data_IF_881300527374
#
_entry.id   IF_881300527374
#
_cell.length_a   1.000
_cell.length_b   1.000
_cell.length_c   1.000
_cell.angle_alpha   90.00
_cell.angle_beta   90.00
_cell.angle_gamma   90.00
#
_symmetry.space_group_name_H-M   'P 1'
#
loop_
_entity.id
_entity.type
_entity.pdbx_description
1 polymer ?
#
# COMPACT_ATOMS: atom_id res chain seq x y z
N UNK A 1 -50.16 46.24 40.26
CA UNK A 1 -49.58 45.16 39.92
C UNK A 1 -49.24 44.64 39.01
N UNK A 2 -47.78 44.97 38.58
CA UNK A 2 -46.78 44.54 37.82
C UNK A 2 -46.50 43.09 37.14
N UNK A 3 -47.66 42.50 36.40
CA UNK A 3 -47.24 41.12 36.09
C UNK A 3 -45.90 40.69 35.83
N UNK A 4 -44.97 39.60 36.18
CA UNK A 4 -44.12 38.89 35.94
C UNK A 4 -44.05 39.44 34.23
N UNK A 5 -42.59 39.53 33.19
CA UNK A 5 -43.02 39.26 32.42
C UNK A 5 -43.06 37.59 31.49
N UNK A 6 -44.20 37.62 30.58
CA UNK A 6 -44.35 36.29 30.45
C UNK A 6 -42.83 35.10 30.07
N UNK A 7 -43.49 34.24 30.89
CA UNK A 7 -42.92 32.62 30.92
C UNK A 7 -41.24 32.27 29.56
N UNK A 8 -42.05 33.19 28.82
CA UNK A 8 -41.31 32.82 27.60
C UNK A 8 -40.11 33.61 27.13
N UNK A 9 -40.72 34.56 27.28
CA UNK A 9 -39.88 36.04 26.91
C UNK A 9 -38.20 36.17 27.58
N UNK A 10 -37.51 35.69 28.15
CA UNK A 10 -36.42 35.33 28.83
C UNK A 10 -35.85 34.40 27.45
N UNK A 11 -36.25 33.34 27.27
CA UNK A 11 -36.02 32.08 26.53
C UNK A 11 -35.62 32.85 24.79
N UNK A 12 -36.69 33.55 24.49
CA UNK A 12 -36.48 34.18 23.27
C UNK A 12 -35.29 34.67 22.73
N UNK A 13 -34.92 34.46 20.89
CA UNK A 13 -33.57 34.91 20.69
C UNK A 13 -33.76 36.31 20.38
N UNK A 14 -33.15 37.05 20.63
CA UNK A 14 -32.69 38.38 20.65
C UNK A 14 -32.02 38.62 19.79
N UNK A 15 -32.13 39.59 18.51
CA UNK A 15 -31.27 39.69 17.56
C UNK A 15 -31.88 39.75 15.93
N UNK A 16 -31.05 39.58 15.14
CA UNK A 16 -30.81 39.57 13.73
C UNK A 16 -30.53 38.40 12.96
N UNK A 17 -31.20 37.83 12.13
CA UNK A 17 -30.85 36.79 11.21
C UNK A 17 -31.05 37.22 10.06
N UNK A 18 -30.14 37.00 9.10
CA UNK A 18 -29.63 37.21 7.50
C UNK A 18 -31.07 36.86 6.79
N UNK A 19 -31.91 37.72 6.06
CA UNK A 19 -32.55 37.56 5.47
C UNK A 19 -32.02 37.03 3.39
N UNK A 20 -31.41 37.24 3.04
CA UNK A 20 -30.58 37.02 2.26
C UNK A 20 -30.66 35.69 2.01
N UNK A 21 -30.25 34.48 0.59
CA UNK A 21 -29.58 33.41 0.54
C UNK A 21 -28.67 33.27 0.92
N UNK A 22 -27.97 32.26 1.61
CA UNK A 22 -26.90 31.84 1.74
C UNK A 22 -25.47 31.63 1.17
N UNK A 23 -26.23 31.95 -0.09
CA UNK A 23 -25.14 31.79 -1.36
C UNK A 23 -24.24 33.60 -1.89
N UNK A 24 -25.59 34.53 -1.11
CA UNK A 24 -24.88 35.95 -1.27
C UNK A 24 -23.69 35.94 -0.15
N UNK A 25 -22.88 36.31 -0.56
CA UNK A 25 -21.17 36.84 -0.18
C UNK A 25 -21.24 38.06 0.71
N UNK A 26 -21.10 37.84 2.13
CA UNK A 26 -20.92 39.39 3.00
C UNK A 26 -20.45 40.51 2.46
N UNK A 27 -21.09 41.42 2.86
CA UNK A 27 -21.52 43.13 2.15
C UNK A 27 -21.63 43.59 3.35
N UNK A 28 -20.63 44.87 3.26
CA UNK A 28 -20.55 45.50 4.73
C UNK A 28 -22.25 46.20 4.80
N UNK A 29 -22.46 46.22 4.15
CA UNK A 29 -24.07 47.01 3.86
C UNK A 29 -25.11 45.94 4.38
N UNK A 30 -24.69 44.62 4.63
CA UNK A 30 -26.22 43.95 5.12
C UNK A 30 -25.57 44.18 7.07
N UNK A 31 -24.27 44.09 7.09
CA UNK A 31 -23.89 44.23 8.54
C UNK A 31 -24.04 45.64 9.13
N UNK A 32 -24.35 46.72 8.30
CA UNK A 32 -25.17 47.75 8.76
C UNK A 32 -26.19 48.07 9.12
N UNK A 33 -26.99 47.06 8.50
CA UNK A 33 -28.76 46.78 8.03
C UNK A 33 -28.73 45.83 9.52
N UNK A 34 -28.22 44.98 9.89
CA UNK A 34 -28.21 44.03 10.23
C UNK A 34 -28.15 44.93 12.06
N UNK A 35 -27.23 45.59 11.91
CA UNK A 35 -27.29 46.57 13.52
C UNK A 35 -28.44 47.69 13.63
N UNK A 36 -28.59 47.76 12.41
CA UNK A 36 -29.86 48.97 12.23
C UNK A 36 -31.21 48.28 12.73
N UNK A 37 -31.27 47.21 12.16
CA UNK A 37 -32.45 46.55 12.57
C UNK A 37 -32.33 46.12 14.20
N UNK A 38 -31.54 45.56 14.38
CA UNK A 38 -31.35 45.61 16.05
C UNK A 38 -31.56 46.41 17.28
N UNK A 39 -30.90 47.80 16.88
CA UNK A 39 -30.98 48.84 17.54
C UNK A 39 -32.43 49.23 17.83
N UNK A 40 -33.16 49.31 16.41
CA UNK A 40 -34.37 49.99 16.30
C UNK A 40 -35.41 48.65 16.85
N UNK A 41 -35.60 47.45 17.26
CA UNK A 41 -35.46 46.39 17.69
C UNK A 41 -35.33 46.92 19.39
N UNK A 42 -34.46 47.34 19.84
CA UNK A 42 -33.81 47.83 21.27
C UNK A 42 -34.76 49.01 21.40
N UNK A 43 -34.85 49.50 20.80
CA UNK A 43 -35.41 51.01 20.76
C UNK A 43 -37.08 50.72 21.05
N UNK A 44 -37.53 49.64 20.41
CA UNK A 44 -38.62 49.65 20.43
C UNK A 44 -39.26 48.60 21.90
N UNK A 45 -38.50 47.88 22.22
CA UNK A 45 -38.67 47.00 23.36
C UNK A 45 -38.42 48.35 24.70
N UNK A 46 -37.21 49.14 24.77
CA UNK A 46 -37.13 50.25 25.46
C UNK A 46 -38.92 51.05 25.67
N UNK A 47 -38.79 51.39 24.12
CA UNK A 47 -40.61 52.66 24.52
C UNK A 47 -41.69 51.30 24.73
N UNK A 48 -41.69 50.33 24.73
CA UNK A 48 -42.66 49.71 25.23
C UNK A 48 -42.83 49.14 26.97
N UNK A 49 -41.06 49.39 27.32
CA UNK A 49 -41.15 49.33 28.59
C UNK A 49 -41.17 51.02 29.31
N UNK A 50 -41.29 51.79 28.65
CA UNK A 50 -41.34 53.23 29.25
C UNK A 50 -43.17 53.42 29.53
N UNK A 51 -43.63 52.98 28.42
CA UNK A 51 -45.50 52.50 28.38
C UNK A 51 -45.79 51.96 30.31
N UNK A 52 -44.84 51.20 31.21
CA UNK A 52 -45.59 50.71 32.12
C UNK A 52 -44.98 51.63 33.41
N UNK A 53 -46.12 51.21 33.81
CA UNK A 53 -46.19 52.97 35.07
C UNK A 53 -45.08 52.73 36.53
N UNK A 54 -43.79 51.46 36.28
CA UNK A 54 -43.27 51.88 37.34
C UNK A 54 -41.86 50.83 36.62
N UNK A 55 -40.96 51.44 36.17
CA UNK A 55 -40.20 51.01 35.79
C UNK A 55 -38.78 50.72 37.47
N UNK A 56 -38.95 51.25 37.92
CA UNK A 56 -38.29 51.00 38.93
C UNK A 56 -36.96 51.74 38.74
N UNK A 57 -35.86 51.48 39.69
CA UNK A 57 -34.34 52.03 39.83
C UNK A 57 -33.96 51.91 38.82
N UNK A 58 -34.22 51.20 37.60
CA UNK A 58 -32.83 50.63 36.35
C UNK A 58 -33.54 51.25 35.68
N UNK A 59 -34.86 52.24 35.76
CA UNK A 59 -35.13 53.04 34.22
C UNK A 59 -34.36 53.58 33.35
N UNK A 60 -33.72 54.59 33.97
CA UNK A 60 -32.90 55.18 33.25
C UNK A 60 -31.78 54.91 32.67
N UNK A 61 -31.45 53.65 33.21
CA UNK A 61 -29.97 52.89 31.99
C UNK A 61 -30.81 52.10 31.66
N UNK A 62 -32.05 51.58 31.65
CA UNK A 62 -32.47 50.93 30.62
C UNK A 62 -32.92 51.59 29.26
N UNK A 63 -33.23 52.80 29.45
CA UNK A 63 -33.46 53.77 28.25
C UNK A 63 -32.53 54.13 27.33
N UNK A 64 -31.04 54.03 28.21
CA UNK A 64 -29.89 54.76 27.56
C UNK A 64 -29.09 53.68 26.79
N UNK A 65 -29.91 51.99 26.96
CA UNK A 65 -29.06 50.69 26.53
C UNK A 65 -28.83 50.84 25.05
N UNK A 66 -30.09 51.01 24.37
CA UNK A 66 -30.09 51.05 23.24
C UNK A 66 -29.17 51.54 22.44
N UNK A 67 -29.03 52.78 22.72
CA UNK A 67 -27.46 53.57 22.47
C UNK A 67 -26.50 53.72 22.66
N UNK A 68 -25.46 52.62 23.94
CA UNK A 68 -24.98 52.15 24.57
C UNK A 68 -24.58 50.63 23.19
N UNK A 69 -25.55 50.11 23.19
CA UNK A 69 -25.14 48.91 22.87
C UNK A 69 -25.12 49.05 20.83
N UNK A 70 -25.75 50.57 20.56
CA UNK A 70 -25.58 50.45 19.22
C UNK A 70 -24.05 51.56 18.91
N UNK A 71 -23.24 52.25 20.42
CA UNK A 71 -22.54 52.42 20.05
C UNK A 71 -20.94 51.48 20.01
N UNK A 72 -21.54 50.50 20.41
CA UNK A 72 -20.20 49.09 20.69
C UNK A 72 -20.24 48.19 19.49
N UNK A 73 -21.78 48.15 18.49
CA UNK A 73 -21.45 47.65 17.41
C UNK A 73 -21.22 48.08 16.09
N UNK A 74 -21.74 50.06 16.64
CA UNK A 74 -21.08 50.46 15.05
C UNK A 74 -19.60 49.88 14.14
N UNK A 75 -18.98 49.64 15.29
CA UNK A 75 -17.51 49.18 14.26
C UNK A 75 -17.44 47.29 14.28
N UNK A 76 -18.74 47.09 14.15
CA UNK A 76 -18.92 45.56 14.05
C UNK A 76 -18.75 45.00 12.29
N UNK A 77 -19.49 46.03 11.73
CA UNK A 77 -19.72 45.89 10.31
C UNK A 77 -17.92 45.95 9.64
N UNK A 78 -17.32 47.01 9.80
CA UNK A 78 -16.23 47.39 9.17
C UNK A 78 -15.52 45.91 10.23
N UNK A 79 -15.18 45.98 11.12
CA UNK A 79 -13.89 44.41 11.63
C UNK A 79 -14.55 43.53 10.91
N UNK A 80 -16.48 42.86 10.92
CA UNK A 80 -16.53 41.61 10.21
C UNK A 80 -16.23 41.79 8.41
N UNK A 81 -15.81 42.77 8.11
CA UNK A 81 -15.65 43.51 6.25
C UNK A 81 -14.05 43.31 6.30
N UNK A 82 -13.37 43.17 7.38
CA UNK A 82 -11.42 43.20 7.05
C UNK A 82 -11.69 41.55 7.05
N UNK A 83 -12.07 40.83 8.46
CA UNK A 83 -12.04 39.88 8.86
C UNK A 83 -12.06 38.81 7.77
N UNK A 84 -13.85 39.06 7.18
CA UNK A 84 -13.98 38.39 5.81
C UNK A 84 -14.06 38.25 4.48
N UNK A 85 -12.33 38.80 4.56
CA UNK A 85 -12.26 39.64 3.22
C UNK A 85 -12.29 38.52 2.42
N UNK A 86 -12.28 38.55 0.99
CA UNK A 86 -12.95 37.64 -0.36
C UNK A 86 -10.90 37.26 -0.01
N UNK A 87 -10.67 36.14 0.10
CA UNK A 87 -9.33 35.54 -0.28
C UNK A 87 -9.33 34.24 -1.30
N UNK A 88 -8.79 34.39 -2.29
CA UNK A 88 -8.70 33.66 -3.67
C UNK A 88 -8.72 31.95 -3.29
N UNK A 89 -8.34 31.53 -1.88
CA UNK A 89 -8.15 30.31 -1.17
C UNK A 89 -9.58 29.99 -1.06
N UNK A 90 -10.15 30.72 0.13
CA UNK A 90 -11.46 30.39 0.80
C UNK A 90 -12.88 30.94 0.23
N UNK A 91 -13.96 30.07 0.31
CA UNK A 91 -15.07 30.20 -0.15
C UNK A 91 -15.73 31.75 0.25
N UNK A 92 -16.44 32.17 -0.39
CA UNK A 92 -16.91 33.57 -0.13
C UNK A 92 -18.18 33.46 1.57
N UNK A 93 -17.63 33.56 2.51
CA UNK A 93 -18.33 34.11 3.98
C UNK A 93 -19.55 34.65 3.52
N UNK A 94 -20.20 34.04 4.37
CA UNK A 94 -22.30 34.42 4.24
C UNK A 94 -21.95 34.93 6.31
N UNK A 95 -22.67 35.80 6.62
CA UNK A 95 -23.18 36.00 7.49
C UNK A 95 -24.40 35.29 8.17
N UNK A 96 -24.89 34.87 8.89
CA UNK A 96 -25.87 34.04 9.37
C UNK A 96 -27.24 35.30 10.39
N UNK A 97 -26.64 35.47 11.05
CA UNK A 97 -27.03 36.48 11.90
C UNK A 97 -26.09 37.08 12.98
N UNK A 98 -26.80 38.11 14.08
CA UNK A 98 -26.04 38.69 15.05
C UNK A 98 -27.14 38.09 16.16
N UNK A 99 -26.88 37.73 17.39
CA UNK A 99 -27.60 37.92 18.17
C UNK A 99 -26.72 38.39 19.83
N UNK A 100 -27.96 38.56 20.33
CA UNK A 100 -27.44 39.13 21.89
C UNK A 100 -27.66 38.28 23.16
N UNK A 101 -26.93 37.98 23.81
CA UNK A 101 -26.93 37.40 24.85
C UNK A 101 -26.61 38.11 25.88
N UNK A 102 -27.49 37.90 27.26
CA UNK A 102 -27.30 38.92 28.47
C UNK A 102 -27.12 37.67 29.66
N UNK A 103 -26.91 38.67 30.65
CA UNK A 103 -27.07 37.41 32.27
C UNK A 103 -27.63 38.11 32.90
N UNK A 104 -28.84 37.48 33.88
CA UNK A 104 -29.64 38.10 34.51
C UNK A 104 -28.86 38.32 35.84
N UNK A 105 -28.77 39.28 36.33
CA UNK A 105 -28.52 39.75 37.75
C UNK A 105 -28.95 38.99 38.71
N UNK A 106 -28.73 38.45 39.56
CA UNK A 106 -28.96 37.85 40.99
C UNK A 106 -30.54 38.89 41.42
N UNK A 107 -31.28 38.49 41.49
CA UNK A 107 -32.34 39.08 41.53
C UNK A 107 -32.48 39.42 43.30
N UNK A 108 -31.68 40.77 43.86
CA UNK A 108 -31.94 41.20 45.18
C UNK A 108 -33.33 40.69 45.29
N UNK A 109 -33.48 39.94 46.73
CA UNK A 109 -35.01 39.45 47.02
C UNK A 109 -35.90 41.01 46.96
N UNK A 110 -36.59 41.07 45.73
CA UNK A 110 -37.66 41.84 45.57
C UNK A 110 -38.68 41.48 46.50
N UNK A 111 -39.16 41.98 47.75
CA UNK A 111 -39.88 41.29 48.92
C UNK A 111 -41.82 41.82 47.96
N UNK A 112 -42.07 40.72 46.96
CA UNK A 112 -43.11 40.62 46.31
C UNK A 112 -43.73 39.45 47.14
N UNK A 113 -45.37 40.01 47.60
CA UNK A 113 -45.90 39.21 49.04
C UNK A 113 -46.44 37.93 48.88
N UNK A 114 -45.70 37.34 48.19
CA UNK A 114 -45.95 36.02 47.80
C UNK A 114 -44.27 35.04 47.70
N UNK A 115 -43.51 35.83 48.32
CA UNK A 115 -42.03 35.05 48.52
C UNK A 115 -42.53 34.18 49.81
N UNK A 116 -42.27 32.66 49.49
CA UNK A 116 -43.06 31.35 50.58
C UNK A 116 -41.28 31.54 51.59
N UNK A 117 -41.70 31.64 52.78
CA UNK A 117 -40.92 31.86 53.43
C UNK A 117 -40.15 30.58 54.23
N UNK A 118 -40.37 29.35 53.69
CA UNK A 118 -39.42 28.61 53.27
C UNK A 118 -38.76 27.66 52.42
N UNK A 119 -38.37 28.96 51.40
CA UNK A 119 -37.86 28.95 50.15
C UNK A 119 -36.19 28.88 50.84
N UNK A 120 -35.68 27.77 50.49
CA UNK A 120 -34.22 27.84 50.57
C UNK A 120 -33.49 28.86 50.24
N UNK A 121 -32.66 29.51 50.61
CA UNK A 121 -31.82 30.35 50.51
C UNK A 121 -31.14 30.40 49.30
N UNK A 122 -31.08 31.10 48.22
CA UNK A 122 -30.17 31.22 46.93
C UNK A 122 -29.13 30.82 47.34
N UNK A 123 -28.57 29.67 47.04
CA UNK A 123 -26.97 29.05 47.30
C UNK A 123 -25.91 30.01 46.50
N UNK A 124 -25.35 30.58 47.92
CA UNK A 124 -24.03 31.79 47.44
C UNK A 124 -23.19 31.52 46.17
N UNK A 125 -23.08 32.07 45.48
CA UNK A 125 -22.14 31.64 44.39
C UNK A 125 -23.18 30.85 43.32
N UNK A 126 -24.29 30.64 43.19
CA UNK A 126 -24.94 29.88 41.80
C UNK A 126 -24.56 30.65 40.31
N UNK A 127 -24.43 30.33 39.19
CA UNK A 127 -24.05 31.37 38.40
C UNK A 127 -25.33 31.64 37.60
N UNK A 128 -25.27 33.19 37.60
CA UNK A 128 -26.50 33.95 36.99
C UNK A 128 -26.75 33.29 35.68
N UNK A 129 -28.28 33.29 35.59
CA UNK A 129 -29.01 32.56 34.60
C UNK A 129 -28.52 33.13 33.06
N UNK A 130 -28.14 32.64 31.90
CA UNK A 130 -28.10 33.45 30.91
C UNK A 130 -29.56 33.40 29.85
N UNK A 131 -29.72 34.73 29.76
CA UNK A 131 -31.10 35.06 29.11
C UNK A 131 -30.55 35.07 27.60
N UNK A 132 -31.94 34.82 26.96
CA UNK A 132 -31.99 34.97 25.38
C UNK A 132 -31.06 33.60 24.71
N UNK A 133 -30.79 32.71 25.55
CA UNK A 133 -29.72 31.83 24.67
C UNK A 133 -30.05 30.57 24.63
N UNK A 134 -31.46 30.06 24.98
CA UNK A 134 -32.59 28.81 24.92
C UNK A 134 -32.47 28.56 24.06
N UNK A 135 -33.32 29.17 23.30
CA UNK A 135 -34.34 28.97 21.88
C UNK A 135 -32.85 29.67 20.92
N UNK A 136 -31.79 30.46 20.96
CA UNK A 136 -31.11 30.64 20.20
C UNK A 136 -30.27 29.01 19.73
N UNK A 137 -29.65 28.29 20.91
CA UNK A 137 -29.01 27.41 20.66
C UNK A 137 -29.81 26.36 20.14
N UNK A 138 -30.85 25.91 20.89
CA UNK A 138 -32.00 25.14 19.89
C UNK A 138 -32.31 25.38 18.81
N UNK A 139 -32.85 26.48 18.41
CA UNK A 139 -33.71 27.07 16.96
C UNK A 139 -32.51 27.07 16.04
N UNK A 140 -31.31 27.94 16.16
CA UNK A 140 -30.85 28.51 15.50
C UNK A 140 -29.21 27.80 15.27
N UNK A 141 -28.31 27.14 16.76
CA UNK A 141 -27.29 26.44 16.85
C UNK A 141 -27.23 25.15 16.28
N UNK A 142 -28.19 24.37 17.48
CA UNK A 142 -28.37 22.98 16.95
C UNK A 142 -29.93 22.82 16.07
N UNK A 143 -30.59 23.66 15.83
CA UNK A 143 -31.36 23.16 14.47
C UNK A 143 -30.70 22.97 13.27
N UNK A 144 -29.57 23.75 13.02
CA UNK A 144 -28.85 24.03 11.74
C UNK A 144 -27.78 22.96 11.80
N UNK A 145 -27.87 22.10 12.55
CA UNK A 145 -26.54 21.00 12.76
C UNK A 145 -27.00 20.26 11.30
N UNK A 146 -26.03 20.29 10.78
CA UNK A 146 -25.91 19.18 9.37
C UNK A 146 -26.35 19.77 7.96
N UNK A 147 -26.43 21.03 8.58
CA UNK A 147 -26.26 22.12 6.68
C UNK A 147 -25.20 22.89 6.58
N UNK A 148 -23.89 22.50 7.38
CA UNK A 148 -22.89 22.48 7.21
C UNK A 148 -22.15 21.75 5.56
N UNK A 149 -22.68 22.41 4.39
CA UNK A 149 -22.09 22.20 3.33
C UNK A 149 -20.68 22.06 3.13
N UNK A 150 -19.83 20.89 3.00
CA UNK A 150 -18.64 20.68 2.70
C UNK A 150 -18.03 22.14 1.93
N UNK A 151 -17.39 22.78 1.74
CA UNK A 151 -16.51 23.42 0.31
C UNK A 151 -16.95 23.11 -0.73
N UNK A 152 -17.65 23.15 -1.63
CA UNK A 152 -17.47 22.90 -2.69
C UNK A 152 -16.78 22.48 -3.96
N UNK A 153 -15.69 23.85 -3.60
CA UNK A 153 -14.33 23.50 -3.95
C UNK A 153 -12.89 22.61 -3.56
N UNK A 154 -13.26 22.49 -2.47
CA UNK A 154 -12.51 21.09 -1.80
C UNK A 154 -13.00 19.73 -2.17
N UNK A 155 -14.39 19.40 -2.19
CA UNK A 155 -14.92 18.75 -3.23
C UNK A 155 -14.56 17.90 -5.09
N UNK A 156 -14.53 18.85 -5.34
CA UNK A 156 -13.89 19.14 -6.36
C UNK A 156 -12.58 18.90 -7.07
N UNK A 157 -11.60 19.47 -5.91
CA UNK A 157 -10.52 19.48 -6.34
C UNK A 157 -9.79 17.59 -5.77
N UNK A 158 -10.77 17.06 -4.88
CA UNK A 158 -10.71 15.83 -4.17
C UNK A 158 -11.10 14.75 -5.54
N UNK A 159 -12.24 15.03 -6.45
CA UNK A 159 -12.60 14.85 -7.10
C UNK A 159 -11.57 14.42 -8.47
N UNK A 160 -11.48 15.55 -8.93
CA UNK A 160 -9.90 15.03 -9.80
C UNK A 160 -8.75 14.67 -9.38
N UNK A 161 -8.56 14.50 -8.17
CA UNK A 161 -7.32 14.03 -7.48
C UNK A 161 -7.30 12.34 -7.21
N UNK A 162 -9.15 12.13 -7.49
CA UNK A 162 -9.28 10.70 -7.38
C UNK A 162 -9.06 10.29 -8.49
N UNK A 163 -10.05 11.14 -9.77
CA UNK A 163 -9.90 10.64 -11.30
C UNK A 163 -8.43 10.29 -11.88
N UNK A 164 -7.59 11.39 -11.38
CA UNK A 164 -6.42 11.30 -11.77
C UNK A 164 -5.37 9.72 -11.29
N UNK A 165 -5.52 9.17 -9.75
CA UNK A 165 -5.21 8.37 -8.96
C UNK A 165 -5.66 6.72 -10.22
N UNK A 166 -7.33 7.01 -9.62
CA UNK A 166 -7.80 5.87 -10.59
C UNK A 166 -7.45 5.97 -12.31
N UNK A 167 -6.86 6.63 -13.18
CA UNK A 167 -6.52 6.82 -13.94
C UNK A 167 -5.04 6.27 -14.55
N UNK A 168 -4.20 6.68 -13.35
CA UNK A 168 -2.94 6.31 -13.05
C UNK A 168 -2.96 4.95 -13.44
N UNK A 169 -3.55 4.45 -11.98
CA UNK A 169 -4.15 3.18 -11.51
C UNK A 169 -4.05 2.17 -13.01
N UNK A 170 -5.18 2.53 -13.72
CA UNK A 170 -6.05 2.08 -14.82
C UNK A 170 -4.99 1.61 -16.31
N UNK A 171 -3.72 2.80 -16.17
CA UNK A 171 -3.08 2.74 -17.18
C UNK A 171 -1.75 1.45 -16.63
N UNK A 172 -1.58 1.68 -15.72
CA UNK A 172 -0.46 0.91 -14.84
C UNK A 172 -0.99 -0.55 -15.17
N UNK A 173 -2.29 -0.26 -14.90
CA UNK A 173 -2.88 -1.86 -14.86
C UNK A 173 -2.54 -2.76 -16.40
N UNK A 174 -3.02 -1.36 -17.24
CA UNK A 174 -3.40 -1.94 -18.87
C UNK A 174 -1.81 -2.14 -19.22
N UNK A 175 -1.33 -1.66 -19.48
CA UNK A 175 0.55 -1.69 -19.26
C UNK A 175 0.73 -3.12 -18.59
N UNK A 176 0.61 -3.52 -17.68
CA UNK A 176 1.23 -4.12 -17.29
C UNK A 176 0.24 -6.12 -17.97
N UNK A 177 -0.59 -5.95 -18.31
CA UNK A 177 -1.75 -6.91 -18.85
C UNK A 177 -0.89 -6.83 -19.87
N UNK A 178 -0.56 -5.89 -20.87
CA UNK A 178 0.04 -6.51 -22.36
C UNK A 178 1.31 -6.75 -21.88
N UNK A 179 1.97 -6.74 -21.07
CA UNK A 179 3.32 -7.36 -20.72
C UNK A 179 3.19 -8.33 -20.41
N UNK A 180 2.07 -8.96 -19.74
CA UNK A 180 2.25 -10.42 -19.13
C UNK A 180 2.13 -11.21 -20.32
N UNK A 181 1.00 -10.97 -20.97
CA UNK A 181 0.63 -11.71 -22.67
C UNK A 181 1.66 -12.25 -23.12
N UNK A 182 2.77 -11.84 -23.96
CA UNK A 182 3.56 -12.51 -24.38
C UNK A 182 4.71 -13.20 -23.35
N UNK A 183 4.72 -12.48 -22.07
CA UNK A 183 5.79 -13.20 -21.02
C UNK A 183 4.99 -14.99 -21.09
N UNK A 184 3.44 -14.92 -20.57
CA UNK A 184 3.23 -16.12 -20.70
C UNK A 184 3.13 -17.21 -22.04
N UNK A 185 3.01 -16.75 -23.23
CA UNK A 185 3.36 -17.67 -24.39
C UNK A 185 4.22 -18.04 -24.27
N UNK A 186 5.56 -17.09 -24.41
CA UNK A 186 6.74 -17.55 -24.31
C UNK A 186 7.07 -18.37 -22.84
N UNK A 187 6.54 -18.39 -21.95
CA UNK A 187 6.96 -19.13 -20.50
C UNK A 187 6.23 -20.72 -20.92
N UNK A 188 4.82 -20.40 -21.92
CA UNK A 188 4.20 -21.95 -22.02
C UNK A 188 5.21 -22.57 -23.22
N UNK A 189 5.73 -21.87 -24.37
CA UNK A 189 6.25 -22.97 -25.01
C UNK A 189 7.38 -23.44 -24.14
N UNK A 190 8.56 -22.09 -23.54
CA UNK A 190 9.60 -22.55 -22.93
C UNK A 190 8.78 -24.32 -21.79
N UNK A 191 7.98 -24.35 -20.86
CA UNK A 191 7.29 -25.40 -20.28
C UNK A 191 7.07 -26.30 -21.35
N UNK A 192 6.53 -26.67 -21.87
CA UNK A 192 6.64 -27.66 -23.36
C UNK A 192 7.41 -28.08 -23.92
N UNK A 193 8.62 -27.34 -24.06
CA UNK A 193 9.83 -27.64 -24.85
C UNK A 193 10.50 -28.74 -23.55
N UNK A 194 10.71 -28.36 -22.46
CA UNK A 194 11.23 -28.86 -21.05
C UNK A 194 10.60 -30.24 -20.56
N UNK A 195 9.30 -30.16 -21.14
CA UNK A 195 8.48 -31.03 -20.22
C UNK A 195 9.41 -32.46 -20.68
N UNK A 196 9.79 -32.76 -22.24
CA UNK A 196 10.09 -34.41 -22.60
C UNK A 196 11.61 -34.52 -21.79
N UNK A 197 12.77 -33.60 -22.05
CA UNK A 197 13.68 -34.25 -21.32
C UNK A 197 13.69 -34.04 -19.68
N UNK A 198 13.15 -33.51 -18.89
CA UNK A 198 12.64 -33.44 -17.47
C UNK A 198 12.26 -34.45 -17.38
N UNK A 199 11.08 -35.35 -18.23
CA UNK A 199 10.47 -36.15 -17.92
C UNK A 199 11.42 -37.24 -17.94
N UNK A 200 12.34 -37.88 -19.34
CA UNK A 200 13.43 -38.42 -19.27
C UNK A 200 14.37 -38.40 -18.31
N UNK A 201 15.16 -37.45 -17.90
CA UNK A 201 15.75 -37.15 -16.46
C UNK A 201 15.11 -37.46 -15.41
N UNK A 202 13.96 -37.28 -15.15
CA UNK A 202 13.41 -37.79 -13.67
C UNK A 202 12.71 -39.55 -14.05
N UNK A 203 12.61 -40.09 -14.92
CA UNK A 203 12.75 -41.22 -15.10
C UNK A 203 13.96 -42.05 -15.15
N UNK A 204 15.23 -41.27 -15.78
CA UNK A 204 16.55 -41.67 -15.44
C UNK A 204 16.85 -41.48 -14.05
N UNK A 205 16.72 -40.80 -13.50
CA UNK A 205 17.19 -40.99 -11.79
C UNK A 205 16.50 -42.13 -11.18
N UNK A 206 15.08 -42.56 -11.75
CA UNK A 206 14.36 -43.57 -10.83
C UNK A 206 15.09 -44.78 -11.34
N UNK A 207 15.72 -44.73 -12.65
CA UNK A 207 15.99 -45.71 -12.60
C UNK A 207 17.26 -46.26 -12.39
N UNK A 208 18.84 -45.16 -12.56
CA UNK A 208 19.74 -45.22 -11.47
C UNK A 208 20.01 -45.26 -10.35
N UNK A 209 18.51 -45.43 -9.12
CA UNK A 209 18.38 -46.39 -8.15
C UNK A 209 18.08 -48.31 -8.40
N UNK A 210 18.22 -48.28 -9.80
CA UNK A 210 18.04 -49.92 -10.02
C UNK A 210 19.00 -50.56 -10.91
N UNK A 211 19.97 -50.83 -10.57
CA UNK A 211 20.57 -51.30 -11.31
C UNK A 211 20.40 -51.45 -13.13
N UNK A 212 20.35 -50.78 -13.89
CA UNK A 212 20.02 -50.42 -15.32
C UNK A 212 21.18 -49.59 -16.02
N UNK A 213 21.81 -50.88 -16.78
CA UNK A 213 22.79 -50.24 -17.72
C UNK A 213 22.35 -49.02 -18.55
N UNK A 214 22.42 -48.01 -18.27
CA UNK A 214 21.83 -46.91 -19.13
C UNK A 214 23.07 -47.03 -20.48
N UNK A 215 22.16 -46.74 -21.53
CA UNK A 215 22.49 -46.82 -22.87
C UNK A 215 23.27 -45.85 -23.55
N UNK A 216 24.11 -46.41 -23.87
CA UNK A 216 25.50 -44.87 -24.05
C UNK A 216 24.57 -44.09 -25.64
N UNK A 217 23.65 -44.59 -26.40
CA UNK A 217 22.99 -43.97 -26.75
C UNK A 217 21.88 -42.85 -26.30
N UNK A 218 21.12 -43.64 -25.56
CA UNK A 218 20.15 -42.57 -24.34
C UNK A 218 20.91 -41.32 -23.84
N UNK A 219 22.22 -41.91 -23.37
CA UNK A 219 22.93 -40.77 -22.83
C UNK A 219 23.35 -39.49 -23.79
N UNK A 220 24.13 -40.28 -24.75
CA UNK A 220 24.21 -38.96 -26.22
C UNK A 220 23.01 -38.00 -26.74
N UNK A 221 22.03 -39.04 -26.71
CA UNK A 221 20.62 -38.46 -26.95
C UNK A 221 20.10 -37.26 -26.28
N UNK A 222 20.36 -37.63 -24.92
CA UNK A 222 19.67 -36.71 -23.65
C UNK A 222 20.74 -35.46 -23.13
N UNK A 223 22.32 -35.45 -23.73
CA UNK A 223 23.03 -34.78 -24.03
C UNK A 223 22.84 -34.09 -24.92
N UNK A 224 22.53 -33.95 -26.24
CA UNK A 224 22.47 -33.50 -27.32
C UNK A 224 20.78 -32.55 -27.06
N UNK A 225 19.96 -32.89 -26.34
CA UNK A 225 18.18 -32.21 -26.52
C UNK A 225 18.91 -31.67 -24.75
N UNK A 226 19.83 -31.36 -24.23
CA UNK A 226 19.94 -30.08 -23.48
C UNK A 226 20.66 -29.06 -24.09
N UNK A 227 21.81 -29.50 -25.15
CA UNK A 227 22.62 -28.67 -26.04
C UNK A 227 21.38 -27.72 -26.65
N UNK A 228 20.35 -27.83 -26.66
CA UNK A 228 19.25 -27.54 -27.75
C UNK A 228 18.28 -26.61 -26.66
N UNK A 229 18.50 -26.60 -25.51
CA UNK A 229 18.30 -25.79 -24.48
C UNK A 229 17.96 -24.55 -24.43
N UNK A 230 17.79 -23.24 -25.14
CA UNK A 230 18.28 -21.92 -24.89
C UNK A 230 18.62 -21.43 -23.25
N UNK A 231 19.59 -20.85 -23.47
CA UNK A 231 19.97 -20.12 -21.86
C UNK A 231 18.66 -19.58 -21.61
N UNK A 232 18.19 -20.31 -20.39
CA UNK A 232 17.08 -19.67 -19.38
C UNK A 232 17.03 -18.45 -18.85
N UNK A 233 16.64 -17.91 -19.57
CA UNK A 233 16.29 -16.24 -19.43
C UNK A 233 15.20 -16.15 -18.42
N UNK A 234 15.52 -16.52 -17.13
CA UNK A 234 14.19 -16.46 -15.69
C UNK A 234 14.11 -14.93 -15.35
N UNK A 235 14.91 -13.64 -15.95
CA UNK A 235 15.09 -12.54 -15.78
C UNK A 235 13.62 -11.62 -16.67
N UNK A 236 12.21 -11.90 -16.01
CA UNK A 236 11.63 -11.51 -17.55
C UNK A 236 10.47 -10.19 -16.87
N UNK A 237 10.82 -9.16 -17.29
CA UNK A 237 10.61 -7.54 -16.52
C UNK A 237 8.78 -7.69 -16.13
N UNK A 238 8.47 -8.40 -17.49
CA UNK A 238 6.49 -8.66 -16.81
C UNK A 238 6.10 -9.42 -15.23
N UNK A 239 7.37 -10.21 -14.53
CA UNK A 239 6.88 -11.15 -13.45
C UNK A 239 7.78 -10.58 -12.50
N UNK A 240 7.06 -9.84 -11.71
CA UNK A 240 7.55 -9.32 -10.27
C UNK A 240 8.21 -9.62 -9.07
N UNK A 241 7.77 -11.26 -9.50
CA UNK A 241 8.41 -12.49 -8.58
C UNK A 241 10.02 -12.56 -9.14
N UNK A 242 10.26 -12.63 -9.94
CA UNK A 242 11.26 -12.99 -10.72
C UNK A 242 12.58 -11.67 -10.31
N UNK A 243 11.98 -10.56 -9.91
CA UNK A 243 12.42 -9.64 -9.80
C UNK A 243 13.42 -9.78 -8.44
N UNK A 244 12.95 -10.56 -7.53
CA UNK A 244 13.46 -10.38 -6.18
C UNK A 244 13.75 -12.16 -5.66
N UNK A 245 14.93 -12.05 -5.72
CA UNK A 245 15.89 -13.29 -5.84
C UNK A 245 15.33 -13.90 -4.35
N UNK A 246 15.21 -13.28 -3.41
CA UNK A 246 14.77 -13.79 -2.02
C UNK A 246 13.20 -14.71 -1.84
N UNK A 247 12.34 -14.03 -2.57
CA UNK A 247 11.08 -14.29 -2.91
C UNK A 247 10.18 -15.20 -4.11
N UNK A 248 11.23 -15.61 -5.04
CA UNK A 248 11.38 -16.31 -5.95
C UNK A 248 11.60 -16.60 -7.41
N UNK A 249 13.39 -16.36 -7.01
CA UNK A 249 14.42 -17.06 -8.04
C UNK A 249 14.25 -18.41 -7.81
N UNK A 250 13.77 -18.98 -8.95
CA UNK A 250 13.81 -20.44 -9.47
C UNK A 250 15.05 -20.42 -9.48
N UNK A 251 15.86 -19.87 -9.98
CA UNK A 251 17.14 -19.60 -10.86
C UNK A 251 18.08 -20.33 -10.08
N UNK A 252 18.68 -20.48 -8.58
CA UNK A 252 19.50 -21.18 -7.61
C UNK A 252 19.31 -22.53 -7.58
N UNK A 253 17.30 -22.54 -7.38
CA UNK A 253 16.90 -24.39 -6.81
C UNK A 253 16.99 -24.72 -8.47
N UNK A 254 17.42 -24.38 -9.73
CA UNK A 254 16.96 -25.43 -11.00
C UNK A 254 18.51 -25.80 -11.20
N UNK A 255 19.36 -24.31 -11.10
CA UNK A 255 20.93 -24.63 -10.89
C UNK A 255 21.60 -25.63 -10.16
N UNK A 256 20.77 -25.84 -9.13
CA UNK A 256 21.08 -27.11 -7.97
C UNK A 256 20.76 -28.25 -8.78
N UNK A 257 19.70 -28.44 -8.93
CA UNK A 257 18.93 -29.37 -9.54
C UNK A 257 19.79 -30.10 -10.55
N UNK A 258 20.27 -29.38 -11.80
CA UNK A 258 20.87 -29.59 -12.85
C UNK A 258 22.16 -30.01 -12.29
N UNK A 259 22.65 -29.56 -11.41
CA UNK A 259 24.31 -29.84 -10.75
C UNK A 259 23.89 -31.00 -10.41
N UNK A 260 23.39 -31.42 -9.25
CA UNK A 260 23.11 -32.89 -8.57
C UNK A 260 22.19 -33.53 -9.61
N UNK A 261 21.78 -33.71 -10.77
CA UNK A 261 21.93 -34.83 -11.87
C UNK A 261 22.87 -34.92 -12.62
N UNK A 262 23.83 -33.55 -13.02
CA UNK A 262 25.46 -34.20 -13.77
C UNK A 262 25.95 -34.91 -12.86
N UNK A 263 26.04 -33.91 -11.15
CA UNK A 263 26.79 -34.92 -10.15
C UNK A 263 26.82 -36.32 -10.01
N UNK A 264 25.66 -36.85 -9.99
CA UNK A 264 24.93 -38.28 -9.83
C UNK A 264 24.68 -38.94 -10.28
N UNK A 265 24.21 -38.90 -11.61
CA UNK A 265 23.85 -39.60 -13.30
C UNK A 265 25.05 -39.36 -13.95
N UNK A 266 25.53 -38.49 -14.57
CA UNK A 266 26.47 -38.67 -16.05
C UNK A 266 28.04 -39.10 -15.33
N UNK A 267 28.21 -38.75 -14.37
CA UNK A 267 29.81 -38.87 -13.53
C UNK A 267 29.69 -40.74 -13.22
N UNK A 268 28.78 -40.94 -12.50
CA UNK A 268 28.86 -42.14 -11.72
C UNK A 268 28.58 -43.23 -12.95
N UNK A 269 27.78 -42.86 -13.82
CA UNK A 269 28.04 -43.53 -15.25
C UNK A 269 29.12 -43.43 -16.12
N UNK A 270 29.83 -42.39 -15.89
CA UNK A 270 31.42 -42.48 -16.77
C UNK A 270 32.13 -42.87 -16.13
N UNK A 271 31.93 -43.13 -14.87
CA UNK A 271 32.88 -43.72 -14.05
C UNK A 271 33.51 -45.13 -14.34
N UNK A 272 31.82 -45.62 -14.32
CA UNK A 272 31.38 -47.18 -14.32
C UNK A 272 32.19 -47.86 -15.69
N UNK A 273 32.29 -46.86 -16.87
CA UNK A 273 32.48 -47.35 -18.03
C UNK A 273 34.10 -47.99 -18.13
N UNK A 274 34.66 -47.17 -17.79
CA UNK A 274 36.35 -47.08 -17.96
C UNK A 274 36.55 -48.58 -16.97
N UNK A 275 36.23 -48.55 -15.97
CA UNK A 275 36.76 -49.93 -15.32
C UNK A 275 35.72 -51.17 -15.71
N UNK A 276 34.36 -51.06 -16.40
CA UNK A 276 34.12 -52.78 -17.18
C UNK A 276 35.54 -52.57 -18.38
N UNK A 277 35.53 -51.79 -19.04
CA UNK A 277 36.49 -52.04 -19.47
C UNK A 277 38.25 -52.03 -19.78
N UNK A 278 38.96 -51.97 -18.36
CA UNK A 278 39.78 -52.21 -17.37
C UNK A 278 39.54 -53.75 -17.18
N UNK A 279 38.64 -53.93 -16.55
CA UNK A 279 38.40 -55.56 -16.46
C UNK A 279 37.96 -56.42 -17.64
N UNK A 280 37.78 -56.26 -19.01
CA UNK A 280 37.76 -57.00 -20.30
C UNK A 280 39.18 -57.00 -20.54
N UNK A 281 40.13 -55.47 -20.74
CA UNK A 281 41.18 -55.66 -21.12
C UNK A 281 42.36 -56.70 -20.17
N UNK A 282 41.87 -56.99 -19.12
CA UNK A 282 42.58 -57.94 -17.86
C UNK A 282 42.30 -58.95 -17.95
N UNK A 283 40.89 -59.58 -18.40
CA UNK A 283 40.58 -61.19 -18.63
C UNK A 283 41.12 -61.47 -20.05
N UNK A 284 41.13 -60.22 -21.18
CA UNK A 284 41.07 -61.20 -22.40
C UNK A 284 42.81 -60.98 -22.86
N UNK A 285 43.65 -61.04 -21.63
CA UNK A 285 45.24 -60.43 -21.72
C UNK A 285 45.90 -62.22 -22.20
N UNK A 286 46.65 -62.29 -23.27
CA UNK A 286 47.03 -63.66 -23.92
C UNK A 286 47.58 -64.09 -22.62
N UNK A 287 47.58 -65.36 -22.50
CA UNK A 287 48.15 -66.35 -21.59
C UNK A 287 49.17 -66.55 -22.24
N UNK A 288 50.38 -67.14 -21.17
CA UNK A 288 51.46 -67.04 -21.84
C UNK A 288 51.93 -68.60 -22.34
N UNK A 289 51.46 -68.45 -23.75
CA UNK A 289 51.71 -70.26 -24.17
C UNK A 289 52.75 -70.41 -24.55
N UNK A 290 53.56 -72.05 -23.88
CA UNK A 290 54.89 -72.41 -24.33
C UNK A 290 55.13 -72.00 -25.71
N UNK A 291 56.50 -71.68 -26.16
CA UNK A 291 57.24 -71.51 -27.56
C UNK A 291 57.18 -72.72 -27.83
N UNK A 292 56.26 -72.38 -29.13
CA UNK A 292 56.90 -73.78 -30.33
C UNK A 292 56.09 -73.17 -31.57
N UNK A 293 56.90 -72.86 -32.75
CA UNK A 293 57.29 -73.13 -33.86
C UNK A 293 57.76 -72.06 -34.55
N UNK A 294 58.48 -72.16 -35.12
CA UNK A 294 59.69 -70.84 -36.04
C UNK A 294 59.46 -71.12 -37.40
N UNK A 295 60.10 -68.99 -37.47
CA UNK A 295 59.68 -69.11 -38.70
C UNK A 295 59.24 -68.91 -39.96
N UNK A 296 58.26 -67.83 -40.06
CA UNK A 296 58.38 -67.04 -41.48
C UNK A 296 57.40 -65.76 -40.97
N UNK A 297 58.29 -64.57 -41.54
CA UNK A 297 57.85 -63.14 -40.93
C UNK A 297 56.75 -62.77 -39.59
N UNK A 298 57.57 -62.77 -38.63
CA UNK A 298 57.29 -62.29 -37.11
C UNK A 298 56.17 -61.66 -37.05
N UNK A 299 55.94 -60.58 -38.02
CA UNK A 299 54.77 -59.76 -38.12
C UNK A 299 53.49 -60.31 -38.00
N UNK A 300 53.38 -61.15 -38.42
CA UNK A 300 51.74 -62.51 -39.20
C UNK A 300 51.79 -63.56 -38.19
N UNK A 301 52.45 -64.02 -36.79
CA UNK A 301 52.07 -65.05 -35.76
C UNK A 301 51.13 -64.25 -35.70
N UNK A 302 50.33 -65.43 -35.13
CA UNK A 302 48.83 -64.98 -34.77
C UNK A 302 49.15 -64.34 -33.37
N UNK A 303 50.20 -65.23 -32.52
CA UNK A 303 50.03 -63.97 -31.01
C UNK A 303 50.90 -63.00 -30.84
N UNK A 304 51.78 -62.63 -32.20
CA UNK A 304 52.28 -61.23 -32.53
C UNK A 304 51.20 -60.22 -32.92
N UNK A 305 50.14 -60.70 -33.56
CA UNK A 305 48.99 -59.83 -34.00
C UNK A 305 48.52 -59.39 -32.82
N UNK A 306 47.68 -60.52 -32.07
CA UNK A 306 47.13 -60.12 -30.38
C UNK A 306 47.44 -59.79 -29.75
N UNK A 307 49.28 -59.69 -29.69
CA UNK A 307 50.11 -58.46 -28.87
C UNK A 307 50.00 -57.46 -29.38
N UNK A 308 49.77 -57.18 -30.50
CA UNK A 308 49.88 -55.71 -31.53
C UNK A 308 48.28 -55.24 -30.91
N UNK A 309 47.41 -55.96 -31.62
CA UNK A 309 46.21 -55.31 -31.02
C UNK A 309 45.82 -54.99 -29.66
N UNK A 310 46.06 -55.77 -28.66
CA UNK A 310 46.11 -55.78 -27.05
C UNK A 310 46.91 -54.63 -27.04
N UNK A 311 48.51 -54.09 -27.05
CA UNK A 311 48.90 -52.87 -26.67
C UNK A 311 48.30 -52.05 -27.67
N UNK A 312 47.58 -51.77 -28.82
CA UNK A 312 46.74 -50.95 -29.53
C UNK A 312 45.69 -50.51 -28.34
N UNK A 313 44.91 -51.47 -27.90
CA UNK A 313 43.88 -51.24 -27.15
C UNK A 313 43.60 -50.71 -25.92
N UNK A 314 45.23 -50.95 -25.23
CA UNK A 314 45.58 -50.55 -24.07
C UNK A 314 45.99 -48.95 -24.29
N UNK A 315 46.60 -48.86 -25.28
CA UNK A 315 47.20 -47.15 -25.51
C UNK A 315 45.82 -46.29 -25.96
N UNK A 316 44.80 -47.06 -26.38
CA UNK A 316 43.59 -46.15 -26.86
C UNK A 316 43.08 -46.08 -25.29
N UNK A 317 42.90 -46.86 -24.77
CA UNK A 317 42.27 -46.59 -23.21
C UNK A 317 42.84 -45.72 -22.21
N UNK A 318 43.98 -45.55 -22.83
CA UNK A 318 45.27 -44.83 -21.44
C UNK A 318 45.23 -43.62 -21.91
N UNK A 319 45.00 -43.41 -23.23
CA UNK A 319 44.19 -42.40 -23.80
C UNK A 319 43.51 -41.42 -23.59
N UNK A 320 42.32 -42.41 -23.44
CA UNK A 320 40.70 -42.17 -22.76
C UNK A 320 41.04 -41.97 -21.37
N UNK A 321 41.55 -42.36 -20.79
CA UNK A 321 41.70 -42.32 -19.31
C UNK A 321 42.15 -41.56 -18.73
N UNK A 322 43.52 -41.01 -19.56
CA UNK A 322 44.03 -39.54 -19.01
C UNK A 322 43.13 -38.31 -19.61
N UNK A 323 42.38 -38.40 -20.45
CA UNK A 323 41.38 -38.06 -21.04
C UNK A 323 40.07 -37.44 -19.87
N UNK A 324 40.11 -38.57 -19.25
CA UNK A 324 38.89 -38.05 -18.18
C UNK A 324 39.44 -37.83 -16.66
N UNK A 325 40.31 -38.27 -16.78
CA UNK A 325 41.13 -37.92 -15.37
C UNK A 325 41.16 -35.87 -15.74
N UNK A 326 41.22 -35.56 -16.68
CA UNK A 326 41.64 -33.98 -17.20
C UNK A 326 40.31 -33.50 -17.30
N UNK A 327 39.01 -34.21 -17.39
CA UNK A 327 38.13 -33.53 -17.41
C UNK A 327 37.26 -33.99 -16.08
N UNK A 328 37.75 -34.70 -15.07
CA UNK A 328 37.54 -35.21 -13.52
C UNK A 328 38.27 -34.17 -12.79
N UNK A 329 39.69 -33.73 -13.32
CA UNK A 329 39.95 -32.58 -12.61
C UNK A 329 39.72 -31.34 -12.72
N UNK A 330 38.58 -30.86 -13.67
CA UNK A 330 37.82 -29.57 -13.45
C UNK A 330 36.47 -29.91 -12.28
N UNK A 331 36.18 -30.76 -12.27
CA UNK A 331 35.53 -31.21 -10.81
C UNK A 331 36.10 -30.99 -9.31
N UNK A 332 37.21 -30.78 -9.23
CA UNK A 332 37.92 -30.31 -8.05
C UNK A 332 38.39 -29.03 -8.08
N UNK A 333 38.47 -28.60 -9.55
CA UNK A 333 38.90 -26.92 -9.62
C UNK A 333 38.08 -25.92 -9.29
N UNK A 334 38.54 -25.06 -7.95
CA UNK A 334 37.57 -23.72 -7.64
C UNK A 334 36.66 -23.03 -8.12
N UNK A 335 35.33 -23.60 -8.27
CA UNK A 335 33.96 -23.01 -8.23
C UNK A 335 34.08 -21.74 -7.37
N UNK A 336 34.33 -20.70 -7.82
CA UNK A 336 33.91 -19.37 -6.77
C UNK A 336 32.71 -20.03 -6.38
N UNK A 337 32.47 -20.03 -4.83
CA UNK A 337 31.43 -19.97 -3.80
C UNK A 337 30.48 -18.58 -4.45
N UNK A 338 29.88 -17.75 -4.69
CA UNK A 338 29.36 -16.63 -4.34
C UNK A 338 29.12 -16.30 -3.43
N UNK A 339 29.30 -15.44 -2.38
CA UNK A 339 29.42 -14.53 -1.31
C UNK A 339 27.84 -14.95 -0.80
N UNK A 340 27.59 -15.59 0.34
CA UNK A 340 26.19 -15.80 0.94
C UNK A 340 25.84 -14.08 1.21
N UNK A 341 24.69 -14.00 0.77
CA UNK A 341 24.17 -12.67 0.54
C UNK A 341 23.54 -12.95 2.25
N UNK A 342 23.64 -11.37 3.20
CA UNK A 342 23.93 -11.19 4.20
C UNK A 342 22.54 -10.38 4.15
N UNK A 343 21.70 -11.08 5.69
CA UNK A 343 20.60 -11.12 5.90
C UNK A 343 20.37 -9.80 6.65
N UNK A 344 19.77 -8.96 5.73
CA UNK A 344 19.42 -7.22 6.22
C UNK A 344 18.62 -7.05 4.92
N UNK A 345 17.02 -7.16 5.15
CA UNK A 345 16.37 -6.78 4.62
C UNK A 345 14.73 -6.28 5.61
N UNK A 346 15.37 -5.64 6.50
CA UNK A 346 13.93 -5.33 7.36
C UNK A 346 13.59 -4.49 6.97
N UNK A 347 12.26 -3.77 6.92
CA UNK A 347 10.95 -2.64 6.35
C UNK A 347 11.25 -1.84 5.25
#
# INVERSE_FOLDING_TARGET
MGGPAAPGARSQTLGWSNPHPPAVPWRREVGEEAVATVVARLRRLAGALAARRDPGEHGAPIFLMPERIAAGLAQLPAALHAAMRPNAVLTPFSLRGIYLSGRALPAAPRATVAADPFAPPPAPGAPAAPLFCRDLFATRIFGEFGLAQPVARRVAADRRARRVVLAASAFVAAVWLVALVPTWFSLDRQLQSMRTPLLGMHNAILDAGRDVRIDERATIELLSDIDRVPDWDTRRAALPLSWFACCGGLEPEVQGAFRSYYEKVLFDSLDEAPDERAARLTADAPAPAAASALFASPERMAEFVAMREFVAATLEFEYQHARFETLAGVRGGTGRTPPPCSPTCSA
#
